data_IF_103990070237
#
_entry.id   IF_103990070237
#
_cell.length_a   1.000
_cell.length_b   1.000
_cell.length_c   1.000
_cell.angle_alpha   90.00
_cell.angle_beta   90.00
_cell.angle_gamma   90.00
#
_symmetry.space_group_name_H-M   'P 1'
#
loop_
_entity.id
_entity.type
_entity.pdbx_description
1 polymer ?
#
# COMPACT_ATOMS: atom_id res chain seq x y z
N UNK A 1 24.14 17.10 19.28
CA UNK A 1 22.60 16.55 19.47
C UNK A 1 22.32 16.28 19.12
N UNK A 2 21.88 14.75 19.26
CA UNK A 2 20.66 14.35 17.86
C UNK A 2 19.49 14.33 18.70
N UNK A 3 18.66 15.48 17.99
CA UNK A 3 17.06 15.57 18.05
C UNK A 3 16.34 14.56 17.47
N UNK A 4 15.20 14.44 18.50
CA UNK A 4 14.26 13.35 18.25
C UNK A 4 13.57 13.12 17.03
N UNK A 5 13.29 12.40 16.17
CA UNK A 5 12.42 11.83 15.23
C UNK A 5 10.75 11.60 15.92
N UNK A 6 10.18 12.50 16.32
CA UNK A 6 8.45 12.49 16.73
C UNK A 6 7.70 11.57 15.53
N UNK A 7 7.71 9.91 15.89
CA UNK A 7 6.87 9.63 14.95
C UNK A 7 5.21 9.53 15.19
N UNK A 8 4.94 10.66 14.87
CA UNK A 8 3.50 11.16 14.08
C UNK A 8 2.62 9.91 13.26
N UNK A 9 1.49 10.16 13.63
CA UNK A 9 0.58 8.64 13.00
C UNK A 9 0.55 8.97 11.35
N UNK A 10 1.08 7.76 10.79
CA UNK A 10 1.41 7.58 9.09
C UNK A 10 0.32 7.13 8.45
N UNK A 11 -1.12 7.82 8.96
CA UNK A 11 -2.28 7.65 8.25
C UNK A 11 -3.05 9.00 7.67
N UNK A 12 -2.99 9.19 6.64
CA UNK A 12 -3.62 9.81 5.71
C UNK A 12 -5.16 9.67 5.71
N UNK A 13 -6.49 10.34 6.20
CA UNK A 13 -7.67 10.60 5.67
C UNK A 13 -8.17 10.10 4.59
N UNK A 14 -9.21 9.30 4.28
CA UNK A 14 -10.36 8.95 3.04
C UNK A 14 -10.69 10.31 3.03
N UNK A 15 -10.74 11.32 1.56
CA UNK A 15 -11.33 11.88 1.20
C UNK A 15 -12.04 11.78 -0.21
N UNK A 16 -12.86 12.80 -0.80
CA UNK A 16 -13.42 12.63 -2.30
C UNK A 16 -12.10 12.86 -3.54
N UNK A 17 -11.05 13.72 -2.74
CA UNK A 17 -10.41 13.97 -3.69
C UNK A 17 -8.89 13.10 -3.95
N UNK A 18 -9.06 11.68 -2.76
CA UNK A 18 -8.36 10.96 -2.93
C UNK A 18 -8.71 9.59 -2.37
N UNK A 19 -10.00 9.16 -3.07
CA UNK A 19 -10.13 7.88 -3.18
C UNK A 19 -9.52 7.06 -3.28
N UNK A 20 -9.56 6.07 -1.80
CA UNK A 20 -8.96 4.53 -1.76
C UNK A 20 -9.18 3.97 -1.59
N UNK A 21 -9.08 2.98 -2.47
CA UNK A 21 -10.13 1.45 -2.32
C UNK A 21 -9.17 0.43 -1.11
N UNK A 22 -8.55 1.04 -0.36
CA UNK A 22 -8.07 0.06 0.54
C UNK A 22 -8.94 -0.73 1.58
N UNK A 23 -8.92 -1.84 0.89
CA UNK A 23 -9.91 -2.88 1.32
C UNK A 23 -9.21 -3.92 1.53
N UNK A 24 -8.23 -4.15 2.72
CA UNK A 24 -7.71 -4.89 3.60
C UNK A 24 -8.46 -6.06 3.80
N UNK A 25 -9.67 -5.73 4.55
CA UNK A 25 -10.46 -6.77 5.29
C UNK A 25 -10.89 -7.86 4.15
N UNK A 26 -10.89 -7.84 2.70
CA UNK A 26 -11.29 -8.45 1.52
C UNK A 26 -10.61 -9.48 1.25
N UNK A 27 -9.08 -9.23 1.36
CA UNK A 27 -8.15 -10.15 0.80
C UNK A 27 -7.07 -11.32 2.32
N UNK A 28 -7.30 -12.34 1.83
CA UNK A 28 -6.41 -13.48 2.82
C UNK A 28 -5.01 -13.26 2.96
N UNK A 29 -4.52 -13.12 4.26
CA UNK A 29 -3.49 -13.20 4.17
C UNK A 29 -2.51 -14.10 4.25
N UNK A 30 -1.81 -14.72 3.02
CA UNK A 30 -1.17 -16.08 2.54
C UNK A 30 -0.01 -17.31 4.47
N UNK A 31 0.21 -15.98 4.70
CA UNK A 31 0.49 -16.12 6.02
C UNK A 31 0.16 -17.05 7.55
N UNK A 32 -1.53 -16.70 7.27
CA UNK A 32 -2.43 -16.98 8.31
C UNK A 32 -3.66 -17.50 8.25
N UNK A 33 -3.74 -17.41 6.88
CA UNK A 33 -5.09 -17.89 6.14
C UNK A 33 -6.42 -17.05 6.99
N UNK A 34 -6.20 -16.31 7.62
CA UNK A 34 -7.19 -15.16 8.10
C UNK A 34 -6.92 -13.91 6.64
N UNK A 35 -8.08 -13.45 7.18
CA UNK A 35 -8.80 -11.97 5.96
C UNK A 35 -7.37 -10.71 7.25
N UNK A 36 -6.54 -10.14 6.45
CA UNK A 36 -6.02 -9.19 6.49
C UNK A 36 -6.21 -7.95 7.33
N UNK A 37 -5.62 -7.57 8.51
CA UNK A 37 -6.07 -6.39 9.62
C UNK A 37 -5.26 -5.09 9.46
N UNK A 38 -5.96 -4.30 9.57
CA UNK A 38 -4.94 -2.83 9.26
C UNK A 38 -3.49 -2.99 9.01
N UNK A 39 -3.15 -2.89 10.55
CA UNK A 39 -1.76 -3.37 10.23
C UNK A 39 -0.99 -4.47 9.49
N UNK A 40 -1.72 -5.56 9.64
CA UNK A 40 -1.21 -6.31 9.04
C UNK A 40 -1.08 -6.64 7.67
N UNK A 41 -2.45 -5.61 6.92
CA UNK A 41 -1.44 -5.30 5.36
C UNK A 41 -0.39 -4.99 5.31
N UNK A 42 0.16 -3.66 6.17
CA UNK A 42 1.37 -2.78 5.88
C UNK A 42 2.57 -3.39 6.53
N UNK A 43 2.40 -4.42 7.08
CA UNK A 43 3.57 -5.33 7.01
C UNK A 43 4.04 -6.70 6.34
N UNK A 44 2.40 -7.17 5.54
CA UNK A 44 2.40 -7.72 4.57
C UNK A 44 3.52 -6.88 3.32
N UNK A 45 3.29 -5.48 3.40
CA UNK A 45 3.12 -4.91 2.35
C UNK A 45 4.87 -4.29 2.15
N UNK A 46 5.34 -3.91 3.52
CA UNK A 46 6.94 -4.07 4.14
C UNK A 46 7.76 -5.92 3.60
N UNK A 47 6.80 -6.40 4.37
CA UNK A 47 8.16 -7.57 3.44
C UNK A 47 7.91 -7.64 2.19
N UNK A 48 7.20 -7.90 1.49
CA UNK A 48 7.22 -7.60 -0.21
C UNK A 48 8.13 -6.38 -0.28
N UNK A 49 8.04 -5.63 0.22
CA UNK A 49 9.44 -4.43 -0.16
C UNK A 49 10.68 -4.99 -0.09
N UNK A 50 10.82 -5.85 1.08
CA UNK A 50 12.21 -6.55 1.74
C UNK A 50 12.12 -7.73 0.70
N UNK A 51 11.75 -8.23 0.18
CA UNK A 51 11.82 -9.11 -1.50
C UNK A 51 12.53 -8.78 -2.65
N UNK A 52 13.31 -8.92 -2.79
CA UNK A 52 14.33 -8.53 -4.25
C UNK A 52 13.83 -8.74 -5.20
N UNK A 53 12.57 -9.76 -5.39
CA UNK A 53 11.58 -10.35 -6.06
C UNK A 53 10.38 -9.83 -6.87
N UNK A 54 10.13 -8.62 -5.91
CA UNK A 54 9.05 -7.91 -5.64
C UNK A 54 8.79 -6.66 -7.07
N UNK A 55 7.80 -7.00 -7.70
CA UNK A 55 7.84 -6.09 -8.97
C UNK A 55 7.24 -4.51 -8.52
N UNK A 56 8.09 -3.80 -8.41
CA UNK A 56 7.30 -2.22 -8.43
C UNK A 56 7.69 -1.38 -9.62
N UNK A 57 6.09 -0.83 -9.58
CA UNK A 57 6.14 -0.24 -10.74
C UNK A 57 6.12 1.06 -10.59
N UNK A 58 6.47 2.40 -10.79
CA UNK A 58 6.72 3.48 -10.58
C UNK A 58 5.75 4.48 -11.82
N UNK A 59 4.90 4.66 -11.58
CA UNK A 59 3.58 5.92 -12.32
C UNK A 59 3.21 6.92 -11.84
N UNK A 60 3.40 8.05 -12.67
CA UNK A 60 2.81 8.92 -12.43
C UNK A 60 0.87 9.30 -11.96
N UNK A 61 0.77 9.43 -10.92
CA UNK A 61 -0.57 9.63 -10.75
C UNK A 61 -0.84 10.88 -11.24
N UNK A 62 -2.80 10.30 -11.58
CA UNK A 62 -3.32 11.26 -12.69
C UNK A 62 -3.97 12.30 -11.15
N UNK A 63 -3.86 12.21 -10.27
CA UNK A 63 -4.14 12.76 -8.98
C UNK A 63 -4.13 12.09 -7.47
N UNK A 64 -2.73 13.22 -7.21
CA UNK A 64 -2.49 14.76 -7.29
C UNK A 64 -1.67 14.49 -8.66
N UNK A 65 -2.16 15.45 -9.77
CA UNK A 65 -0.94 15.16 -10.88
C UNK A 65 0.02 15.68 -10.94
N UNK A 66 1.18 14.48 -11.37
CA UNK A 66 2.78 14.51 -11.36
C UNK A 66 3.44 14.34 -10.23
N UNK A 67 2.97 13.55 -9.44
CA UNK A 67 3.40 13.00 -8.37
C UNK A 67 3.54 11.58 -8.49
N UNK A 68 4.60 10.85 -7.63
CA UNK A 68 5.33 9.51 -7.99
C UNK A 68 4.04 9.01 -7.00
N UNK A 69 3.67 7.48 -7.64
CA UNK A 69 3.07 6.47 -7.17
C UNK A 69 4.02 5.02 -7.37
N UNK A 70 3.66 4.17 -6.32
CA UNK A 70 4.56 2.63 -6.39
C UNK A 70 3.44 2.30 -6.56
N UNK A 71 3.43 1.17 -7.75
CA UNK A 71 2.29 0.03 -7.96
C UNK A 71 3.03 -1.25 -7.46
N UNK A 72 2.82 -2.23 -6.34
CA UNK A 72 3.47 -3.17 -6.17
C UNK A 72 1.95 -4.47 -6.45
N UNK A 73 2.41 -5.40 -7.52
CA UNK A 73 1.97 -6.89 -7.90
C UNK A 73 2.15 -7.78 -7.48
N UNK A 74 1.55 -8.51 -6.32
CA UNK A 74 2.18 -9.98 -5.75
C UNK A 74 0.99 -10.81 -5.73
N UNK A 75 1.25 -12.30 -6.41
CA UNK A 75 0.97 -13.19 -6.86
C UNK A 75 0.22 -14.18 -5.51
N UNK A 76 -1.08 -13.86 -5.31
CA UNK A 76 -1.53 -14.69 -4.42
C UNK A 76 -1.79 -16.12 -4.75
N UNK A 77 -2.93 -16.99 -4.17
CA UNK A 77 -3.01 -18.13 -4.31
C UNK A 77 -4.74 -18.00 -4.67
N UNK A 78 -5.54 -16.76 -4.12
CA UNK A 78 -6.68 -15.70 -4.59
C UNK A 78 -6.66 -14.99 -5.31
N UNK A 79 -5.52 -14.89 -6.32
CA UNK A 79 -5.45 -14.10 -7.11
C UNK A 79 -4.15 -12.91 -6.67
N UNK A 80 -4.16 -12.02 -8.41
CA UNK A 80 -2.85 -11.37 -8.19
C UNK A 80 -3.42 -10.12 -7.05
N UNK A 81 -2.28 -9.66 -6.11
CA UNK A 81 -2.95 -8.33 -5.24
C UNK A 81 -2.14 -7.16 -5.47
N UNK A 82 -2.96 -6.14 -5.73
CA UNK A 82 -2.71 -5.11 -6.06
C UNK A 82 -2.48 -3.77 -5.28
N UNK A 83 -1.20 -3.64 -4.89
CA UNK A 83 -1.24 -2.15 -4.21
C UNK A 83 -1.03 -1.02 -4.63
N UNK A 84 -1.60 0.23 -4.29
CA UNK A 84 -0.74 1.56 -4.78
C UNK A 84 -0.20 2.02 -3.68
N UNK A 85 0.70 2.91 -3.63
CA UNK A 85 1.16 3.73 -2.55
C UNK A 85 1.47 5.07 -3.32
N UNK A 86 1.55 5.88 -2.63
CA UNK A 86 1.94 7.45 -2.74
C UNK A 86 3.35 7.92 -1.51
N UNK A 87 4.25 8.17 -1.82
CA UNK A 87 4.97 9.41 -0.91
C UNK A 87 4.19 10.67 -0.70
N UNK A 88 3.95 10.87 0.53
CA UNK A 88 3.49 11.96 1.18
C UNK A 88 4.42 13.05 1.60
N UNK A 89 4.49 13.91 2.26
CA UNK A 89 4.68 14.95 2.54
C UNK A 89 5.36 14.42 3.59
N UNK A 90 6.90 15.13 4.15
CA UNK A 90 7.61 14.39 5.12
C UNK A 90 8.01 12.99 5.35
N UNK A 91 8.17 12.53 4.52
CA UNK A 91 8.45 11.12 4.27
C UNK A 91 7.41 9.63 4.47
N UNK A 92 6.12 10.32 4.48
CA UNK A 92 4.72 9.18 4.68
C UNK A 92 4.58 8.90 3.87
N UNK A 93 4.85 7.44 4.11
CA UNK A 93 3.61 6.36 2.63
C UNK A 93 2.33 6.23 3.07
N UNK A 94 1.52 7.04 1.84
CA UNK A 94 0.49 6.78 1.85
C UNK A 94 -0.21 5.55 1.49
N UNK A 95 -1.05 5.07 1.76
CA UNK A 95 -1.66 3.70 0.70
C UNK A 95 -3.04 4.34 0.17
N UNK A 96 -3.07 4.21 -1.33
CA UNK A 96 -4.48 4.37 -2.03
C UNK A 96 -4.85 3.07 -2.91
N UNK A 97 -4.37 2.36 -3.28
CA UNK A 97 -5.18 1.06 -3.08
C UNK A 97 -4.67 -0.68 -2.70
N UNK A 98 -5.43 -0.91 -1.78
CA UNK A 98 -5.35 -2.86 -1.46
C UNK A 98 -6.22 -3.29 -2.13
N UNK A 99 -6.57 -4.17 -2.73
CA UNK A 99 -7.31 -5.17 -3.45
C UNK A 99 -6.89 -6.18 -4.25
N UNK A 100 -7.54 -7.13 -4.58
CA UNK A 100 -7.35 -8.23 -5.08
C UNK A 100 -7.51 -7.80 -6.77
N UNK A 101 -6.47 -7.95 -7.72
CA UNK A 101 -7.02 -6.94 -9.22
C UNK A 101 -8.31 -7.94 -10.08
N UNK A 102 -9.32 -7.21 -10.29
CA UNK A 102 -10.36 -7.45 -10.98
C UNK A 102 -9.53 -8.09 -12.45
N UNK A 103 -8.68 -9.03 -12.71
CA UNK A 103 -8.43 -9.37 -14.03
C UNK A 103 -9.26 -10.03 -14.27
N UNK A 104 -10.56 -9.82 -15.34
CA UNK A 104 -11.52 -10.28 -16.49
C UNK A 104 -10.97 -11.17 -16.90
#
# INVERSE_FOLDING_TARGET
MAQAIETGPRFVSCGPEQPSRWWFGKVKDPRSDTYFTANGAWEFVAECLRDSNAQIEEIMLKKPRGEIGYVLKVQLEQGELYVKLQMGTGGAVIGRSFHLSERK
#
